data_IF_610133539126
#
_entry.id   IF_610133539126
#
_cell.length_a   1.000
_cell.length_b   1.000
_cell.length_c   1.000
_cell.angle_alpha   90.00
_cell.angle_beta   90.00
_cell.angle_gamma   90.00
#
_symmetry.space_group_name_H-M   'P 1'
#
loop_
_entity.id
_entity.type
_entity.pdbx_description
1 polymer ?
#
# COMPACT_ATOMS: atom_id res chain seq x y z
N UNK A 1 -3.72 -5.87 -0.69
CA UNK A 1 -4.70 -6.91 -2.41
C UNK A 1 -3.74 -6.03 -3.07
N UNK A 2 -2.84 -7.50 -4.05
CA UNK A 2 -2.16 -6.50 -5.31
C UNK A 2 -2.39 -7.51 -6.57
N UNK A 3 -2.74 -6.50 -7.66
CA UNK A 3 -2.85 -7.06 -9.09
C UNK A 3 -2.22 -7.06 -9.86
N UNK A 4 -0.94 -8.08 -10.38
CA UNK A 4 -0.38 -7.78 -11.70
C UNK A 4 -0.37 -8.53 -12.78
N UNK A 5 0.07 -8.03 -13.95
CA UNK A 5 -0.17 -8.70 -15.25
C UNK A 5 0.70 -9.56 -15.62
N UNK A 6 1.48 -9.69 -14.63
CA UNK A 6 2.88 -10.52 -14.95
C UNK A 6 2.52 -12.21 -14.51
N UNK A 7 3.42 -12.91 -15.32
CA UNK A 7 2.77 -14.32 -15.34
C UNK A 7 3.66 -15.14 -14.36
N UNK A 8 2.97 -15.51 -12.88
CA UNK A 8 3.60 -15.48 -11.65
C UNK A 8 2.54 -16.85 -11.41
N UNK A 9 3.53 -17.44 -10.67
CA UNK A 9 2.95 -18.69 -10.26
C UNK A 9 2.54 -18.18 -8.50
N UNK A 10 1.92 -19.24 -8.62
CA UNK A 10 1.15 -19.62 -6.92
C UNK A 10 2.53 -18.82 -5.88
N UNK A 11 3.57 -19.56 -5.85
CA UNK A 11 4.68 -19.49 -4.97
C UNK A 11 5.76 -17.61 -5.04
N UNK A 12 5.42 -17.47 -6.27
CA UNK A 12 5.99 -16.17 -6.64
C UNK A 12 5.07 -15.03 -6.21
N UNK A 13 3.66 -15.27 -6.35
CA UNK A 13 3.00 -14.27 -6.13
C UNK A 13 2.74 -14.46 -4.57
N UNK A 14 2.45 -14.99 -3.71
CA UNK A 14 3.38 -15.14 -2.36
C UNK A 14 4.29 -14.53 -1.99
N UNK A 15 5.38 -14.59 -2.66
CA UNK A 15 6.58 -13.32 -2.57
C UNK A 15 6.25 -12.10 -2.69
N UNK A 16 5.64 -11.93 -3.49
CA UNK A 16 4.96 -10.34 -4.20
C UNK A 16 4.36 -9.66 -3.62
N UNK A 17 3.26 -10.67 -2.77
CA UNK A 17 2.30 -10.30 -1.97
C UNK A 17 3.05 -9.60 -0.68
N UNK A 18 3.98 -10.85 -0.04
CA UNK A 18 4.58 -10.71 1.15
C UNK A 18 5.59 -9.10 1.01
N UNK A 19 5.44 -8.66 0.45
CA UNK A 19 6.26 -7.09 -0.08
C UNK A 19 5.56 -6.15 0.06
N UNK A 20 3.82 -6.03 0.29
CA UNK A 20 3.21 -5.47 0.24
C UNK A 20 3.15 -4.55 1.94
N UNK A 21 3.99 -6.25 3.21
CA UNK A 21 3.82 -5.62 4.78
C UNK A 21 5.09 -4.80 4.78
N UNK A 22 5.88 -4.76 3.68
CA UNK A 22 7.28 -3.96 3.74
C UNK A 22 6.48 -2.32 3.66
N UNK A 23 5.87 -2.23 2.78
CA UNK A 23 5.15 -1.24 1.89
C UNK A 23 3.90 -0.41 2.90
N UNK A 24 3.75 -0.89 3.69
CA UNK A 24 3.08 -0.82 4.83
C UNK A 24 3.68 -0.32 6.14
N UNK A 25 4.83 -1.11 6.21
CA UNK A 25 5.65 -0.55 7.41
C UNK A 25 6.40 0.81 7.20
N UNK A 26 6.31 1.53 6.14
CA UNK A 26 7.11 2.46 5.47
C UNK A 26 6.11 3.69 5.90
N UNK A 27 4.43 3.18 5.87
CA UNK A 27 4.04 4.05 6.43
C UNK A 27 3.15 4.22 8.00
N UNK A 28 4.28 3.98 8.52
CA UNK A 28 4.49 4.01 9.87
C UNK A 28 3.66 2.91 10.76
N UNK A 29 2.97 1.77 10.41
CA UNK A 29 2.81 0.94 10.85
C UNK A 29 4.15 -0.10 11.65
N UNK A 30 3.66 -0.50 12.88
CA UNK A 30 4.62 -0.95 13.84
C UNK A 30 4.40 -2.72 14.15
N UNK A 31 3.46 -3.04 13.07
CA UNK A 31 2.64 -4.69 13.08
C UNK A 31 2.71 -4.78 14.93
N UNK A 32 1.83 -4.02 15.89
CA UNK A 32 1.90 -4.43 16.89
C UNK A 32 0.87 -6.01 17.05
N UNK A 33 1.27 -6.62 18.42
CA UNK A 33 0.73 -8.05 18.88
C UNK A 33 -0.89 -8.32 18.46
N UNK A 34 -1.47 -7.11 18.35
CA UNK A 34 -2.79 -7.26 18.16
C UNK A 34 -3.20 -6.75 16.69
N UNK A 35 -2.43 -6.61 15.85
CA UNK A 35 -2.60 -6.29 14.79
C UNK A 35 -2.61 -7.74 13.48
N UNK A 36 -3.81 -8.17 12.67
CA UNK A 36 -3.81 -9.32 12.26
C UNK A 36 -3.80 -8.76 10.90
N UNK A 37 -2.30 -8.93 10.50
CA UNK A 37 -2.08 -7.86 8.79
C UNK A 37 -2.13 -8.93 7.60
N UNK A 38 -2.56 -8.81 6.35
CA UNK A 38 -2.77 -10.41 5.34
C UNK A 38 -2.77 -9.66 4.09
N UNK A 39 -1.74 -10.16 3.56
CA UNK A 39 -1.50 -10.05 2.07
C UNK A 39 -2.11 -10.94 0.86
N UNK A 40 -2.62 -10.47 0.02
CA UNK A 40 -3.20 -10.95 -1.10
C UNK A 40 -2.20 -10.75 -2.26
N UNK A 41 -2.15 -11.69 -3.30
CA UNK A 41 -1.57 -11.31 -4.40
C UNK A 41 -2.59 -12.35 -5.69
N UNK A 42 -2.75 -11.45 -6.85
CA UNK A 42 -3.64 -12.35 -7.91
C UNK A 42 -2.61 -11.97 -9.22
N UNK A 43 -2.57 -12.71 -9.91
CA UNK A 43 -2.11 -12.40 -11.75
C UNK A 43 -3.35 -12.26 -12.83
N UNK A 44 -3.38 -11.52 -13.59
CA UNK A 44 -4.25 -11.50 -14.85
C UNK A 44 -3.91 -11.60 -15.75
N UNK A 45 -2.50 -12.57 -15.88
CA UNK A 45 -1.69 -12.90 -16.99
C UNK A 45 -2.54 -14.22 -17.47
N UNK A 46 -2.58 -14.75 -18.94
CA UNK A 46 -3.05 -15.61 -19.73
C UNK A 46 -1.75 -16.60 -18.61
N UNK A 47 -2.84 -17.81 -19.14
CA UNK A 47 -1.23 -19.46 -18.46
C UNK A 47 -0.57 -18.86 -19.71
N UNK A 48 0.67 -18.88 -19.22
CA UNK A 48 2.02 -18.79 -19.59
C UNK A 48 3.28 -19.33 -18.76
N UNK A 49 4.39 -19.78 -19.13
CA UNK A 49 5.87 -19.78 -17.99
C UNK A 49 5.32 -19.12 -17.51
N UNK A 50 5.44 -19.32 -15.87
CA UNK A 50 5.90 -18.19 -15.12
C UNK A 50 7.24 -17.31 -14.84
N UNK A 51 7.57 -16.12 -14.83
CA UNK A 51 8.61 -15.46 -15.03
C UNK A 51 9.62 -16.38 -14.14
N UNK A 52 11.17 -16.17 -14.25
CA UNK A 52 12.17 -16.85 -13.15
C UNK A 52 12.28 -16.07 -12.00
N UNK A 53 12.72 -16.53 -11.18
CA UNK A 53 12.96 -16.33 -10.04
C UNK A 53 13.76 -14.86 -9.58
N UNK A 54 14.85 -14.78 -10.88
CA UNK A 54 15.57 -13.80 -11.45
C UNK A 54 15.10 -12.06 -11.29
N UNK A 55 14.18 -12.14 -12.27
CA UNK A 55 12.57 -11.36 -12.45
C UNK A 55 12.21 -10.68 -11.92
N UNK A 56 12.36 -10.89 -10.51
CA UNK A 56 10.99 -10.44 -9.43
C UNK A 56 11.70 -9.42 -8.67
N UNK A 57 12.60 -9.37 -8.50
CA UNK A 57 13.19 -8.18 -8.10
C UNK A 57 12.18 -6.64 -8.79
N UNK A 58 12.52 -6.31 -9.86
CA UNK A 58 11.23 -5.13 -9.81
C UNK A 58 10.51 -5.27 -9.90
N UNK A 59 9.34 -6.42 -9.12
CA UNK A 59 7.99 -6.41 -9.23
C UNK A 59 7.98 -6.10 -7.38
N UNK A 60 9.34 -7.00 -6.55
CA UNK A 60 9.00 -6.56 -5.64
C UNK A 60 9.19 -5.14 -4.80
N UNK A 61 10.15 -4.34 -5.84
CA UNK A 61 9.90 -2.87 -5.63
C UNK A 61 8.45 -2.16 -5.95
N UNK A 62 7.94 -2.63 -7.14
CA UNK A 62 7.07 -2.01 -7.18
C UNK A 62 5.69 -2.31 -6.51
N UNK A 63 5.69 -3.35 -5.84
CA UNK A 63 4.37 -4.07 -4.74
C UNK A 63 4.70 -2.96 -3.68
N UNK A 64 6.03 -3.05 -3.26
CA UNK A 64 6.27 -2.10 -1.86
C UNK A 64 5.61 -0.81 -1.77
N UNK A 65 6.34 0.14 -3.50
CA UNK A 65 5.84 1.25 -3.87
C UNK A 65 4.41 1.55 -3.99
N UNK A 66 3.57 0.57 -4.61
CA UNK A 66 2.42 0.64 -5.15
C UNK A 66 1.65 0.46 -3.59
N UNK A 67 2.22 0.08 -2.69
CA UNK A 67 1.28 -0.53 -1.38
C UNK A 67 1.38 0.86 -0.52
N UNK A 68 2.24 1.41 -0.74
CA UNK A 68 3.14 2.85 0.48
C UNK A 68 2.13 3.70 -0.08
N UNK A 69 2.25 3.81 -1.57
CA UNK A 69 1.02 4.80 -2.35
C UNK A 69 -0.64 4.65 -1.69
N UNK A 70 -0.94 3.63 -2.26
CA UNK A 70 -1.84 3.23 -2.45
C UNK A 70 -2.91 3.33 -0.44
N UNK A 71 -1.94 3.24 0.25
CA UNK A 71 -2.39 3.39 1.77
C UNK A 71 -2.45 5.29 1.79
N UNK A 72 -1.54 5.77 1.40
CA UNK A 72 -1.31 6.96 1.25
C UNK A 72 -2.29 8.19 0.79
N UNK A 73 -2.85 7.44 -0.09
CA UNK A 73 -4.04 8.26 -1.34
C UNK A 73 -5.37 7.74 -0.31
N UNK A 74 -5.84 6.39 0.14
CA UNK A 74 -6.80 6.06 1.10
C UNK A 74 -6.76 7.13 2.23
N UNK A 75 -5.94 7.73 2.87
CA UNK A 75 -5.69 8.35 4.32
C UNK A 75 -6.46 10.00 3.39
N UNK A 76 -5.71 10.25 2.19
CA UNK A 76 -5.96 11.92 1.92
C UNK A 76 -7.49 11.57 1.33
N UNK A 77 -8.07 10.63 0.86
CA UNK A 77 -9.23 10.74 0.26
C UNK A 77 -10.36 9.83 0.73
N UNK A 78 -9.81 10.29 2.51
CA UNK A 78 -11.02 9.71 3.50
C UNK A 78 -11.80 10.75 3.79
N UNK A 79 -12.94 10.15 3.94
CA UNK A 79 -14.25 11.13 4.76
C UNK A 79 -14.67 10.72 5.91
N UNK A 80 -14.96 11.47 6.61
CA UNK A 80 -15.58 11.21 7.96
C UNK A 80 -17.10 10.56 8.05
N UNK A 81 -16.57 9.27 8.52
CA UNK A 81 -18.26 8.09 8.58
C UNK A 81 -18.40 8.07 9.79
N UNK A 82 -20.01 8.26 10.36
CA UNK A 82 -20.48 7.54 11.16
C UNK A 82 -21.33 6.68 11.09
N UNK A 83 -20.37 5.25 12.21
CA UNK A 83 -20.76 3.67 12.21
C UNK A 83 -22.13 3.79 12.82
N UNK A 84 -21.47 2.04 13.67
CA UNK A 84 -22.85 1.89 14.40
C UNK A 84 -22.61 2.41 15.73
N UNK A 85 -24.31 2.56 16.45
CA UNK A 85 -24.05 3.22 17.44
C UNK A 85 -23.46 4.73 17.80
N UNK A 86 -23.55 5.15 16.41
CA UNK A 86 -23.02 6.70 16.96
C UNK A 86 -21.42 7.25 17.13
N UNK A 87 -20.47 5.87 16.35
CA UNK A 87 -18.93 6.05 16.50
C UNK A 87 -18.74 6.71 15.31
N UNK A 88 -17.92 7.60 15.59
CA UNK A 88 -17.27 8.43 14.67
C UNK A 88 -16.16 8.80 14.01
N UNK A 89 -15.74 8.02 12.97
CA UNK A 89 -14.19 7.91 12.59
C UNK A 89 -13.69 8.83 11.99
N UNK A 90 -12.90 10.41 12.01
CA UNK A 90 -12.89 11.15 11.26
C UNK A 90 -11.91 11.03 10.25
N UNK A 91 -11.49 12.09 8.88
CA UNK A 91 -10.91 11.81 8.06
C UNK A 91 -9.94 12.66 8.61
N UNK A 92 -8.53 12.49 7.63
CA UNK A 92 -7.48 13.29 8.22
C UNK A 92 -7.60 14.59 7.67
N UNK A 93 -6.72 15.32 8.73
CA UNK A 93 -7.38 17.30 8.16
C UNK A 93 -6.20 17.43 7.39
N UNK A 94 -6.44 17.22 6.01
CA UNK A 94 -5.74 17.42 4.80
C UNK A 94 -5.42 18.80 4.79
N UNK A 95 -5.55 19.86 5.34
CA UNK A 95 -5.31 21.15 5.44
C UNK A 95 -4.03 21.41 6.32
N UNK A 96 -4.58 20.96 7.69
CA UNK A 96 -3.41 20.74 8.64
C UNK A 96 -2.05 19.69 8.37
N UNK A 97 -2.44 18.76 7.41
CA UNK A 97 -1.06 17.74 7.23
C UNK A 97 -0.32 18.53 6.10
N UNK A 98 -1.06 19.26 4.97
CA UNK A 98 -0.35 20.44 4.20
C UNK A 98 0.76 21.26 4.81
N UNK A 99 -0.09 21.64 6.00
CA UNK A 99 0.93 23.10 6.39
C UNK A 99 1.63 22.26 7.59
N UNK A 100 1.77 21.15 7.88
CA UNK A 100 3.13 20.51 8.80
C UNK A 100 4.08 20.49 7.29
N UNK A 101 3.30 20.00 6.58
CA UNK A 101 4.42 19.31 5.40
C UNK A 101 4.73 20.63 4.84
N UNK A 102 4.75 21.89 4.78
CA UNK A 102 5.25 23.16 4.27
C UNK A 102 5.80 23.79 5.14
N UNK A 103 5.52 23.84 6.58
CA UNK A 103 6.48 24.00 7.88
C UNK A 103 7.93 23.23 7.69
N UNK A 104 7.94 21.94 7.36
CA UNK A 104 9.01 21.24 7.22
C UNK A 104 9.59 20.98 5.79
N UNK A 105 9.17 22.19 5.02
CA UNK A 105 9.72 22.25 3.45
C UNK A 105 9.88 20.70 3.03
N UNK A 106 8.72 19.72 3.17
CA UNK A 106 8.81 18.26 2.05
C UNK A 106 7.77 18.69 1.08
N UNK A 107 7.05 19.60 1.34
CA UNK A 107 6.25 20.02 0.06
C UNK A 107 6.90 20.28 -1.00
N UNK A 108 7.08 20.24 -1.89
CA UNK A 108 7.58 20.88 -3.33
C UNK A 108 6.80 21.41 -3.53
N UNK A 109 6.82 23.43 -3.99
CA UNK A 109 5.78 23.86 -4.41
C UNK A 109 6.17 23.67 -6.05
N UNK A 110 4.97 23.10 -6.64
CA UNK A 110 5.24 22.28 -7.83
C UNK A 110 4.94 23.97 -9.09
N UNK A 111 6.21 23.75 -10.16
CA UNK A 111 6.28 24.92 -11.17
C UNK A 111 4.97 25.00 -11.82
#
# INVERSE_FOLDING_TARGET
>A
MLATDAPLDSRRLGRVAWRSLVGMARTGSDFSGRSGDYALAFSTAPPAEPLPDSALDPLFVAAIDATEEAILNSLLAARTVTGFRGHVMHAVPVDRVRDLCRARGVLQTGH
#
